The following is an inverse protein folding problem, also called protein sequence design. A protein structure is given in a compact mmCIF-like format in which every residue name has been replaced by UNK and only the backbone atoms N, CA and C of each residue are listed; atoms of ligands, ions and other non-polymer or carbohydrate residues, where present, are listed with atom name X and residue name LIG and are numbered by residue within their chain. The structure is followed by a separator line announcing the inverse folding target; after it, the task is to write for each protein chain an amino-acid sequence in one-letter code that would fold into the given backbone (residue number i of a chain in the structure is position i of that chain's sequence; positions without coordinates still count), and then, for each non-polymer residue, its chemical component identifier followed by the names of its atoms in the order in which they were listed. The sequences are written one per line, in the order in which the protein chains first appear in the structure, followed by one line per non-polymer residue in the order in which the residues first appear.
data_IF_847376053692
#
_entry.id   IF_847376053692
#
_cell.length_a   1.000
_cell.length_b   1.000
_cell.length_c   1.000
_cell.angle_alpha   90.00
_cell.angle_beta   90.00
_cell.angle_gamma   90.00
#
_symmetry.space_group_name_H-M   'P 1'
#
loop_
_entity.id
_entity.type
_entity.pdbx_description
1 polymer ?
#
# COMPACT_ATOMS: atom_id res chain seq x y z
N UNK A 1 4.99 -19.57 -0.54
CA UNK A 1 5.90 -18.55 -1.57
C UNK A 1 5.53 -18.09 -2.73
N UNK A 2 5.24 -19.15 -3.25
CA UNK A 2 4.63 -18.44 -5.22
C UNK A 2 3.73 -17.88 -5.34
N UNK A 3 2.87 -17.58 -4.15
CA UNK A 3 1.96 -16.61 -4.33
C UNK A 3 2.27 -15.47 -3.88
N UNK A 4 3.00 -15.43 -2.56
CA UNK A 4 3.92 -13.75 -2.27
C UNK A 4 4.68 -13.47 -3.04
N UNK A 5 6.04 -13.72 -3.90
CA UNK A 5 6.55 -13.59 -4.54
C UNK A 5 5.73 -13.08 -5.51
N UNK A 6 4.85 -13.38 -6.27
CA UNK A 6 3.78 -12.68 -7.28
C UNK A 6 3.35 -11.36 -6.76
N UNK A 7 2.37 -11.91 -5.77
CA UNK A 7 1.79 -10.35 -5.01
C UNK A 7 2.92 -8.99 -4.82
N UNK A 8 3.76 -9.86 -4.30
CA UNK A 8 5.05 -8.62 -4.71
C UNK A 8 6.00 -8.12 -5.53
N UNK A 9 6.00 -8.84 -6.67
CA UNK A 9 6.15 -8.34 -7.84
C UNK A 9 5.03 -7.80 -8.76
N UNK A 10 3.94 -7.53 -8.38
CA UNK A 10 3.29 -6.97 -9.16
C UNK A 10 2.96 -5.73 -8.36
N UNK A 11 3.20 -5.62 -6.54
CA UNK A 11 3.64 -4.36 -6.17
C UNK A 11 4.34 -3.75 -6.67
N UNK A 12 5.37 -4.25 -7.13
CA UNK A 12 6.79 -3.42 -8.30
C UNK A 12 6.47 -2.92 -9.17
N UNK A 13 5.61 -3.59 -10.02
CA UNK A 13 5.56 -3.46 -11.21
C UNK A 13 4.42 -2.08 -11.21
N UNK A 14 3.05 -2.03 -9.93
CA UNK A 14 2.35 -0.49 -9.78
C UNK A 14 3.39 0.56 -9.19
N UNK A 15 4.59 -0.19 -8.46
CA UNK A 15 5.88 1.73 -8.69
C UNK A 15 6.23 2.27 -9.66
N UNK A 16 6.27 1.06 -10.34
CA UNK A 16 7.00 1.46 -11.66
C UNK A 16 6.10 2.21 -12.52
N UNK A 17 4.59 1.69 -13.02
CA UNK A 17 4.07 2.40 -13.10
C UNK A 17 3.01 3.39 -12.77
N UNK A 18 3.20 3.94 -11.81
CA UNK A 18 3.15 5.39 -10.85
C UNK A 18 3.97 6.47 -11.08
N UNK A 19 5.24 5.55 -10.93
CA UNK A 19 6.98 6.82 -11.30
C UNK A 19 6.68 6.87 -13.02
N UNK A 20 6.24 6.13 -13.97
CA UNK A 20 6.52 6.98 -15.31
C UNK A 20 4.88 7.95 -15.37
N UNK A 21 3.81 7.62 -14.80
CA UNK A 21 2.85 8.41 -14.77
C UNK A 21 3.12 9.84 -14.21
N UNK A 22 3.80 9.91 -12.91
CA UNK A 22 4.49 10.96 -12.59
C UNK A 22 5.06 11.61 -13.32
N UNK A 23 5.76 11.66 -13.97
CA UNK A 23 6.63 12.05 -14.93
C UNK A 23 5.85 12.74 -15.90
N UNK A 24 5.32 12.07 -16.53
CA UNK A 24 4.44 12.20 -17.62
C UNK A 24 3.41 13.22 -17.06
N UNK A 25 2.98 13.72 -15.74
CA UNK A 25 1.95 14.60 -15.02
C UNK A 25 2.71 15.57 -14.99
N UNK A 26 4.08 15.78 -14.59
CA UNK A 26 4.97 16.77 -13.94
C UNK A 26 5.20 17.59 -15.58
N UNK A 27 5.54 17.00 -16.87
CA UNK A 27 5.20 17.60 -17.85
C UNK A 27 3.84 18.55 -18.06
N UNK A 28 2.75 17.82 -18.37
CA UNK A 28 1.40 18.32 -18.04
C UNK A 28 1.69 19.54 -16.60
N UNK A 29 1.87 19.47 -15.46
CA UNK A 29 1.73 20.62 -14.72
C UNK A 29 2.98 21.60 -15.24
N UNK A 30 3.56 21.65 -15.80
CA UNK A 30 4.45 22.82 -16.25
C UNK A 30 3.67 23.83 -17.23
N UNK A 31 3.37 22.83 -18.71
CA UNK A 31 2.52 23.39 -19.28
C UNK A 31 1.39 24.23 -19.01
N UNK A 32 0.33 23.28 -17.89
CA UNK A 32 -0.42 24.68 -17.17
C UNK A 32 -0.52 25.51 -16.14
N UNK A 33 0.74 25.78 -15.32
CA UNK A 33 1.62 26.29 -14.92
C UNK A 33 2.74 27.70 -15.64
N UNK A 34 2.72 27.55 -16.58
CA UNK A 34 3.75 29.01 -17.91
C UNK A 34 2.17 29.50 -18.36
N UNK A 35 0.69 28.60 -18.45
CA UNK A 35 -0.10 29.29 -18.37
C UNK A 35 -1.04 30.11 -17.70
N UNK A 36 0.01 30.50 -16.11
CA UNK A 36 -0.39 31.10 -15.08
C UNK A 36 -1.64 30.51 -14.14
N UNK A 37 -1.77 29.49 -14.41
CA UNK A 37 -3.14 28.76 -13.23
C UNK A 37 -2.39 28.49 -11.96
N UNK A 38 -2.86 28.92 -10.95
CA UNK A 38 -2.89 28.81 -9.75
C UNK A 38 -2.38 27.13 -8.98
N UNK A 39 -1.36 27.14 -8.46
CA UNK A 39 -0.74 25.49 -7.82
C UNK A 39 -1.75 25.00 -6.60
N UNK A 40 -2.16 26.22 -5.99
CA UNK A 40 -2.78 25.75 -5.03
C UNK A 40 -4.42 25.35 -5.74
N UNK A 41 -4.95 25.80 -6.64
CA UNK A 41 -6.12 25.38 -7.31
C UNK A 41 -5.70 24.40 -8.34
N UNK A 42 -4.78 23.98 -8.79
CA UNK A 42 -4.52 22.73 -9.07
C UNK A 42 -4.46 21.88 -8.20
N UNK A 43 -3.43 22.05 -7.18
CA UNK A 43 -3.99 21.04 -6.13
C UNK A 43 -5.08 20.57 -5.38
N UNK A 44 -5.94 21.70 -5.55
CA UNK A 44 -7.44 21.38 -4.60
C UNK A 44 -8.30 20.87 -5.74
N UNK A 45 -8.50 20.90 -7.05
CA UNK A 45 -9.20 20.32 -7.68
C UNK A 45 -8.52 18.55 -7.95
N UNK A 46 -7.50 18.60 -8.08
CA UNK A 46 -7.15 16.81 -8.29
C UNK A 46 -6.98 16.57 -7.24
N UNK A 47 -6.94 16.75 -5.84
CA UNK A 47 -7.67 16.44 -4.84
C UNK A 47 -8.76 15.93 -4.23
N UNK A 48 -9.32 16.83 -4.54
CA UNK A 48 -10.90 16.62 -4.81
C UNK A 48 -11.60 15.72 -5.86
N UNK A 49 -11.24 15.25 -6.84
CA UNK A 49 -11.34 13.82 -8.42
C UNK A 49 -11.32 12.82 -7.37
N UNK A 50 -10.49 12.67 -6.31
CA UNK A 50 -10.56 11.51 -5.98
C UNK A 50 -11.98 11.08 -5.45
N UNK A 51 -13.13 11.61 -4.72
CA UNK A 51 -14.82 11.96 -4.58
C UNK A 51 -15.28 10.80 -6.07
N UNK A 52 -14.69 10.93 -6.73
CA UNK A 52 -15.15 9.84 -8.05
C UNK A 52 -15.13 8.47 -7.66
N UNK A 53 -14.21 8.05 -6.99
CA UNK A 53 -14.09 6.50 -6.76
C UNK A 53 -15.44 6.56 -5.49
N UNK A 54 -16.20 7.00 -5.11
CA UNK A 54 -17.18 6.72 -4.28
C UNK A 54 -18.85 6.52 -5.53
N UNK A 55 -18.91 7.01 -6.39
CA UNK A 55 -19.93 6.61 -7.05
C UNK A 55 -19.69 5.18 -7.59
N UNK A 56 -18.11 5.11 -8.63
CA UNK A 56 -17.88 4.24 -9.02
C UNK A 56 -18.07 2.96 -8.16
N UNK A 57 -17.21 2.90 -6.98
CA UNK A 57 -17.30 1.83 -6.09
C UNK A 57 -18.86 1.34 -5.64
N UNK A 58 -20.09 2.45 -5.53
CA UNK A 58 -21.28 2.12 -5.22
C UNK A 58 -21.84 1.53 -6.90
N UNK A 59 -22.13 1.75 -7.77
CA UNK A 59 -21.50 1.45 -8.94
C UNK A 59 -20.86 -0.11 -8.77
N UNK A 60 -20.05 -0.45 -8.32
CA UNK A 60 -19.11 -1.57 -8.87
C UNK A 60 -20.06 -2.37 -7.68
N UNK A 61 -20.14 -2.40 -6.29
CA UNK A 61 -21.12 -3.14 -5.47
C UNK A 61 -22.56 -3.08 -6.14
N UNK A 62 -23.41 -2.04 -6.50
CA UNK A 62 -24.35 -2.74 -6.88
C UNK A 62 -24.25 -4.23 -8.36
N UNK A 63 -23.57 -3.72 -8.73
CA UNK A 63 -23.45 -4.57 -10.19
C UNK A 63 -22.78 -5.73 -9.55
N UNK A 64 -21.91 -6.05 -8.37
CA UNK A 64 -21.33 -7.25 -8.06
C UNK A 64 -22.93 -7.81 -6.91
N UNK A 65 -23.17 -6.81 -6.34
CA UNK A 65 -24.71 -7.45 -5.43
C UNK A 65 -26.15 -8.35 -6.61
N UNK A 66 -26.05 -6.89 -7.69
CA UNK A 66 -27.22 -7.49 -8.78
C UNK A 66 -26.79 -8.61 -9.29
N UNK A 67 -25.44 -8.98 -10.35
CA UNK A 67 -24.99 -9.83 -10.97
C UNK A 67 -24.23 -10.83 -10.36
N UNK A 68 -23.60 -10.42 -9.35
CA UNK A 68 -22.76 -11.73 -8.37
C UNK A 68 -24.16 -13.07 -7.65
N UNK A 69 -24.65 -12.02 -7.64
CA UNK A 69 -26.25 -13.29 -6.85
C UNK A 69 -26.70 -14.46 -8.02
N UNK A 70 -26.65 -13.87 -9.23
CA UNK A 70 -26.38 -14.56 -10.54
C UNK A 70 -25.40 -15.70 -10.71
N UNK A 71 -24.45 -15.40 -10.75
CA UNK A 71 -23.20 -15.85 -10.64
C UNK A 71 -23.21 -16.97 -9.43
N UNK A 72 -23.05 -16.71 -7.99
CA UNK A 72 -23.45 -17.45 -6.74
C UNK A 72 -24.37 -18.23 -7.27
N UNK A 73 -26.24 -17.93 -7.40
CA UNK A 73 -26.42 -19.02 -7.80
C UNK A 73 -26.20 -20.29 -8.95
N UNK A 74 -25.40 -19.30 -9.93
CA UNK A 74 -24.93 -20.66 -11.36
C UNK A 74 -23.46 -21.25 -10.61
N UNK A 75 -22.75 -20.96 -9.68
CA UNK A 75 -21.69 -21.59 -8.98
C UNK A 75 -22.91 -22.84 -8.21
N UNK A 76 -23.61 -22.62 -7.26
CA UNK A 76 -24.02 -22.75 -6.26
C UNK A 76 -24.72 -24.35 -7.42
N UNK A 77 -25.36 -24.01 -8.53
CA UNK A 77 -26.11 -24.85 -9.12
C UNK A 77 -25.06 -25.95 -10.00
N UNK A 78 -23.95 -25.88 -10.21
CA UNK A 78 -23.02 -26.13 -10.46
C UNK A 78 -22.28 -27.29 -9.76
N UNK A 79 -22.05 -26.66 -8.60
CA UNK A 79 -21.20 -27.96 -7.43
C UNK A 79 -22.82 -28.97 -6.86
N UNK A 80 -24.07 -28.10 -7.13
CA UNK A 80 -24.83 -29.22 -6.65
C UNK A 80 -24.87 -30.35 -7.97
N UNK A 81 -24.89 -29.87 -9.48
CA UNK A 81 -24.99 -31.06 -10.49
C UNK A 81 -23.86 -31.70 -10.33
N UNK A 82 -22.59 -31.19 -9.20
CA UNK A 82 -21.22 -32.08 -9.31
C UNK A 82 -21.37 -33.28 -8.15
N UNK A 83 -22.36 -32.55 -7.43
CA UNK A 83 -22.75 -33.48 -5.94
C UNK A 83 -23.87 -34.61 -6.40
N UNK A 84 -24.45 -34.56 -7.62
CA UNK A 84 -25.76 -35.39 -7.78
C UNK A 84 -25.02 -36.60 -8.67
N UNK A 85 -23.74 -36.05 -9.81
CA UNK A 85 -23.00 -36.43 -10.38
C UNK A 85 -22.08 -37.66 -10.14
N UNK A 86 -21.30 -37.16 -8.51
CA UNK A 86 -20.55 -37.44 -7.70
C UNK A 86 -21.12 -38.84 -6.94
N UNK A 87 -23.04 -38.55 -6.54
CA UNK A 87 -23.71 -39.39 -5.81
C UNK A 87 -24.48 -40.88 -6.98
N UNK A 88 -24.86 -39.92 -8.12
CA UNK A 88 -24.58 -41.41 -9.47
C UNK A 88 -23.81 -42.11 -10.05
N UNK A 89 -22.57 -41.63 -9.70
CA UNK A 89 -21.00 -42.40 -9.95
C UNK A 89 -20.81 -43.33 -8.99
N UNK A 90 -21.09 -42.89 -7.69
CA UNK A 90 -21.22 -43.80 -6.42
C UNK A 90 -22.37 -45.17 -6.51
N UNK A 91 -23.27 -45.17 -7.11
CA UNK A 91 -24.44 -45.78 -7.36
C UNK A 91 -24.10 -46.75 -8.33
N UNK A 92 -24.21 -46.24 -9.70
CA UNK A 92 -23.61 -47.06 -10.73
C UNK A 92 -22.13 -47.51 -10.57
N UNK A 93 -21.20 -47.15 -9.38
CA UNK A 93 -20.20 -48.02 -9.02
C UNK A 93 -20.75 -49.48 -7.97
N UNK A 94 -21.86 -49.15 -7.03
CA UNK A 94 -22.50 -49.87 -6.23
C UNK A 94 -23.45 -50.62 -6.88
N UNK A 95 -23.77 -50.90 -8.21
CA UNK A 95 -24.40 -51.17 -8.70
C UNK A 95 -23.49 -52.71 -9.80
N UNK A 96 -22.54 -52.09 -9.98
CA UNK A 96 -21.57 -53.21 -10.66
C UNK A 96 -20.72 -54.06 -9.61
N UNK A 97 -21.18 -54.08 -8.53
CA UNK A 97 -20.39 -54.79 -7.32
C UNK A 97 -21.80 -55.75 -7.03
N UNK A 98 -23.27 -55.62 -7.07
CA UNK A 98 -23.82 -56.33 -6.80
C UNK A 98 -24.48 -57.61 -7.68
N UNK A 99 -23.68 -57.83 -8.37
CA UNK A 99 -23.96 -58.95 -9.88
C UNK A 99 -23.20 -60.42 -9.09
N UNK A 100 -22.36 -60.27 -7.97
CA UNK A 100 -21.79 -61.59 -7.82
C UNK A 100 -21.96 -61.99 -6.06
N UNK A 101 -23.10 -62.24 -5.27
CA UNK A 101 -23.52 -63.32 -4.87
C UNK A 101 -24.71 -62.94 -4.48
N UNK A 102 -24.93 -64.59 -3.77
CA UNK A 102 -26.92 -65.00 -3.87
C UNK A 102 -27.31 -64.29 -2.47
N UNK A 103 -28.85 -64.23 -2.20
CA UNK A 103 -29.74 -64.93 -1.03
C UNK A 103 -29.19 -63.86 0.07
N UNK A 104 -30.41 -63.03 1.25
CA UNK A 104 -31.40 -63.07 1.30
C UNK A 104 -32.96 -62.51 1.92
N UNK A 105 -33.79 -62.64 2.57
CA UNK A 105 -34.87 -61.87 2.82
C UNK A 105 -35.16 -60.62 3.54
N UNK A 106 -35.58 -59.17 3.26
CA UNK A 106 -36.92 -59.31 4.13
C UNK A 106 -37.21 -57.78 3.57
N UNK A 107 -38.64 -57.63 3.81
CA UNK A 107 -39.58 -56.06 3.12
C UNK A 107 -38.95 -55.20 3.95
N UNK A 108 -40.11 -54.27 3.38
CA UNK A 108 -39.66 -52.56 3.87
C UNK A 108 -40.51 -51.98 4.66
N UNK A 109 -40.76 -50.90 5.98
CA UNK A 109 -41.33 -50.19 6.34
C UNK A 109 -41.25 -48.35 5.85
N UNK A 110 -42.54 -48.10 5.72
CA UNK A 110 -42.48 -46.53 5.43
C UNK A 110 -42.95 -45.42 6.67
N UNK A 111 -42.49 -44.25 6.27
CA UNK A 111 -43.03 -43.49 7.51
C UNK A 111 -42.76 -42.18 6.59
N UNK A 112 -44.12 -41.24 6.14
CA UNK A 112 -44.71 -39.70 5.62
C UNK A 112 -45.21 -39.49 6.94
N UNK A 113 -44.52 -38.05 7.37
CA UNK A 113 -45.35 -37.63 8.63
C UNK A 113 -45.52 -35.74 7.77
N UNK A 114 -46.75 -35.67 7.36
CA UNK A 114 -46.77 -34.17 7.04
C UNK A 114 -47.28 -33.25 8.90
N UNK A 115 -47.12 -32.23 8.98
CA UNK A 115 -48.15 -31.66 9.99
C UNK A 115 -48.37 -29.67 9.17
N UNK A 116 -49.75 -29.52 9.41
CA UNK A 116 -50.15 -28.25 8.85
C UNK A 116 -50.88 -27.65 9.95
N UNK A 117 -51.09 -26.37 10.31
CA UNK A 117 -52.00 -25.37 11.06
C UNK A 117 -50.99 -24.07 11.07
N UNK A 118 -51.42 -23.02 10.73
CA UNK A 118 -52.38 -21.69 10.68
C UNK A 118 -52.48 -21.11 11.50
N UNK A 119 -52.64 -19.32 11.46
CA UNK A 119 -53.22 -18.65 12.50
C UNK A 119 -52.67 -17.09 12.13
N UNK A 120 -53.43 -16.16 12.01
CA UNK A 120 -53.38 -14.94 11.75
C UNK A 120 -54.12 -13.52 12.98
N UNK A 121 -53.81 -12.39 13.06
CA UNK A 121 -52.73 -11.51 12.67
C UNK A 121 -52.33 -10.48 13.76
N UNK A 122 -51.56 -9.38 13.85
CA UNK A 122 -52.19 -8.78 13.19
C UNK A 122 -51.28 -7.73 13.09
N UNK A 123 -51.25 -5.99 12.57
CA UNK A 123 -50.15 -4.88 12.20
C UNK A 123 -50.66 -4.25 13.47
N UNK A 124 -48.94 -4.15 13.98
CA UNK A 124 -49.04 -2.38 14.83
C UNK A 124 -47.59 -1.72 14.22
N UNK A 125 -48.23 -0.48 13.91
CA UNK A 125 -46.60 0.12 13.21
C UNK A 125 -47.17 1.84 13.75
N UNK A 126 -46.76 2.21 14.87
CA UNK A 126 -46.83 3.41 15.65
C UNK A 126 -45.11 3.88 15.25
N UNK A 127 -45.14 5.40 14.73
CA UNK A 127 -44.31 6.41 14.34
C UNK A 127 -43.68 7.46 15.83
N UNK A 128 -43.10 6.89 16.85
CA UNK A 128 -42.27 7.76 17.66
C UNK A 128 -40.96 8.18 17.30
N UNK A 129 -41.36 9.71 16.62
CA UNK A 129 -39.89 10.23 16.60
C UNK A 129 -39.69 11.05 17.36
N UNK A 130 -37.99 10.60 18.04
CA UNK A 130 -37.66 11.76 19.04
C UNK A 130 -36.05 11.03 19.01
N UNK A 131 -35.12 12.30 19.46
CA UNK A 131 -33.81 11.79 19.23
C UNK A 131 -33.23 10.89 20.33
N UNK A 132 -32.23 10.02 20.11
CA UNK A 132 -30.77 10.43 20.45
C UNK A 132 -29.92 8.75 20.00
N UNK A 133 -29.35 8.80 18.87
CA UNK A 133 -28.66 8.33 17.78
C UNK A 133 -27.58 7.89 18.17
N UNK A 134 -27.12 6.79 19.50
CA UNK A 134 -25.80 6.49 20.33
C UNK A 134 -25.27 5.41 18.73
N UNK A 135 -24.43 5.84 18.71
CA UNK A 135 -23.60 5.17 17.37
C UNK A 135 -23.17 3.42 18.41
N UNK A 136 -24.65 2.87 17.45
CA UNK A 136 -24.80 0.85 17.75
C UNK A 136 -23.70 0.53 17.49
N UNK A 137 -22.83 -0.23 18.75
CA UNK A 137 -21.55 -0.68 17.78
C UNK A 137 -21.82 -2.17 16.85
N UNK A 138 -22.68 -1.85 15.90
CA UNK A 138 -23.24 -2.85 14.83
C UNK A 138 -21.99 -3.12 14.16
N UNK A 139 -21.97 -4.84 13.58
CA UNK A 139 -21.28 -5.18 13.09
C UNK A 139 -19.53 -4.51 11.87
N UNK A 140 -18.91 -4.42 12.15
CA UNK A 140 -17.96 -3.92 11.02
C UNK A 140 -17.71 -4.64 9.84
N UNK A 141 -18.64 -5.17 9.31
CA UNK A 141 -18.55 -5.91 7.99
C UNK A 141 -19.49 -6.37 7.50
N UNK A 142 -20.13 -5.87 6.60
CA UNK A 142 -21.19 -6.22 5.88
C UNK A 142 -21.26 -7.54 5.48
N UNK A 143 -22.59 -8.53 5.42
CA UNK A 143 -22.70 -9.50 4.71
C UNK A 143 -21.69 -10.71 3.86
N UNK A 144 -21.48 -9.71 2.91
CA UNK A 144 -20.58 -10.42 2.26
C UNK A 144 -18.45 -10.08 3.11
N UNK A 145 -18.11 -9.98 3.78
CA UNK A 145 -16.87 -10.18 4.13
C UNK A 145 -16.49 -8.18 3.88
N UNK A 146 -17.20 -7.25 3.19
CA UNK A 146 -16.64 -5.91 2.97
C UNK A 146 -16.46 -5.24 4.01
N UNK A 147 -16.02 -4.03 4.02
CA UNK A 147 -15.84 -3.46 5.31
C UNK A 147 -17.33 -2.39 4.69
N UNK A 148 -17.93 -1.90 5.90
CA UNK A 148 -19.18 -1.03 5.87
C UNK A 148 -18.49 0.50 5.98
N UNK A 149 -19.46 1.28 5.32
CA UNK A 149 -19.14 2.63 4.30
C UNK A 149 -19.04 3.31 5.97
N UNK A 150 -19.10 3.56 7.09
CA UNK A 150 -19.08 3.90 8.62
C UNK A 150 -17.56 3.86 8.93
N UNK A 151 -17.18 2.50 8.39
CA UNK A 151 -15.73 1.94 9.02
C UNK A 151 -14.65 2.60 8.06
N UNK A 152 -14.90 2.51 6.94
CA UNK A 152 -13.85 3.39 5.35
C UNK A 152 -13.90 5.03 5.93
N UNK A 153 -15.18 5.54 5.79
CA UNK A 153 -15.47 6.60 6.17
C UNK A 153 -14.37 6.95 7.43
N UNK A 154 -14.44 6.66 8.57
CA UNK A 154 -13.83 6.85 10.04
C UNK A 154 -12.53 6.49 9.93
N UNK A 155 -11.93 5.73 8.99
CA UNK A 155 -10.95 5.33 9.38
C UNK A 155 -9.86 6.65 8.13
N UNK A 156 -10.44 6.86 6.84
CA UNK A 156 -10.29 8.27 5.94
C UNK A 156 -10.25 9.46 6.87
N UNK A 157 -11.32 9.53 7.76
CA UNK A 157 -11.15 10.68 8.24
C UNK A 157 -10.29 11.15 9.14
N UNK A 158 -9.66 9.38 9.77
CA UNK A 158 -8.42 9.73 10.82
C UNK A 158 -7.83 10.17 10.17
N UNK A 159 -6.98 9.52 8.81
CA UNK A 159 -6.04 9.53 7.95
C UNK A 159 -6.05 11.09 6.51
N UNK A 160 -7.08 11.80 7.08
CA UNK A 160 -7.54 12.97 6.46
C UNK A 160 -6.47 13.97 6.70
N UNK A 161 -5.85 14.41 7.82
CA UNK A 161 -5.55 15.53 8.10
C UNK A 161 -4.01 15.01 8.26
N UNK A 162 -3.45 14.07 8.37
CA UNK A 162 -1.72 13.90 7.56
C UNK A 162 -1.68 14.37 6.46
N UNK A 163 -2.74 13.75 5.55
CA UNK A 163 -2.66 13.90 3.94
C UNK A 163 -2.39 15.53 3.59
N UNK A 164 -3.61 15.84 4.30
CA UNK A 164 -4.02 17.48 3.64
C UNK A 164 -3.00 18.25 4.35
N UNK A 165 -2.32 18.06 5.36
CA UNK A 165 -1.00 19.06 5.97
C UNK A 165 0.16 18.62 5.83
N UNK A 166 0.92 17.38 5.06
CA UNK A 166 1.52 16.98 4.54
C UNK A 166 1.67 17.72 2.82
N UNK A 167 0.32 17.77 2.04
CA UNK A 167 0.55 18.51 1.15
C UNK A 167 0.34 19.67 1.09
N UNK A 168 -0.18 20.17 2.03
CA UNK A 168 -0.26 21.94 2.40
C UNK A 168 1.38 22.58 2.55
N UNK A 169 1.57 21.66 3.23
CA UNK A 169 3.23 22.15 4.02
C UNK A 169 4.25 21.41 3.19
N UNK A 170 4.49 20.99 1.70
CA UNK A 170 4.85 20.88 0.63
C UNK A 170 4.81 21.76 -0.24
N UNK A 171 3.42 22.49 -0.65
CA UNK A 171 3.22 23.54 -1.31
C UNK A 171 3.64 25.03 -1.00
N UNK A 172 3.21 25.06 0.47
CA UNK A 172 4.00 26.19 0.71
C UNK A 172 5.66 26.25 1.20
N UNK A 173 6.04 24.86 1.42
CA UNK A 173 7.88 25.46 1.48
C UNK A 173 7.91 25.65 0.10
N UNK A 174 8.02 25.23 -1.27
CA UNK A 174 7.65 25.74 -2.22
C UNK A 174 7.76 26.87 -2.71
N UNK A 175 7.11 27.92 -2.09
CA UNK A 175 6.93 29.38 -1.93
C UNK A 175 8.26 30.10 -1.32
N UNK A 176 8.82 29.33 0.00
CA UNK A 176 9.40 29.93 1.02
C UNK A 176 11.11 29.58 0.87
N UNK A 177 11.05 28.36 0.32
CA UNK A 177 12.90 27.92 -0.21
C UNK A 177 12.65 27.80 -1.72
N UNK A 178 14.09 27.28 -2.24
CA UNK A 178 14.12 26.98 -3.06
C UNK A 178 13.36 25.37 -3.87
N UNK A 179 13.36 25.01 -4.60
CA UNK A 179 12.78 23.65 -5.19
C UNK A 179 13.84 22.58 -5.08
N UNK A 180 15.65 22.77 -5.28
CA UNK A 180 16.44 22.54 -4.72
C UNK A 180 16.07 21.51 -3.42
N UNK A 181 15.96 22.82 -2.68
CA UNK A 181 16.10 22.81 -1.04
C UNK A 181 15.16 21.79 -0.98
N UNK A 182 13.76 21.84 -1.24
CA UNK A 182 12.45 21.33 -1.39
C UNK A 182 12.71 19.37 -1.72
N UNK A 183 13.48 19.54 -3.03
CA UNK A 183 14.06 17.84 -3.48
C UNK A 183 14.52 17.31 -2.66
N UNK A 184 15.83 18.00 -2.18
CA UNK A 184 16.36 17.53 -0.86
C UNK A 184 15.55 16.96 0.55
N UNK A 185 14.92 18.00 1.13
CA UNK A 185 14.23 17.37 2.45
C UNK A 185 13.05 17.06 1.97
N UNK A 186 12.33 16.88 1.03
CA UNK A 186 11.51 16.00 0.71
C UNK A 186 11.91 14.25 0.33
N UNK A 187 12.90 14.62 0.00
CA UNK A 187 13.91 12.87 -0.04
C UNK A 187 13.78 12.57 0.96
N UNK A 188 13.74 12.98 2.35
CA UNK A 188 14.38 12.46 3.60
C UNK A 188 12.79 11.34 3.95
N UNK A 189 11.88 11.85 3.26
CA UNK A 189 10.53 11.06 3.63
C UNK A 189 10.42 9.60 3.58
N UNK A 190 11.79 9.13 2.63
CA UNK A 190 11.70 7.88 2.84
C UNK A 190 12.59 7.43 3.91
N UNK A 191 13.37 8.03 4.58
CA UNK A 191 14.18 7.99 5.85
C UNK A 191 12.96 8.01 7.02
N UNK A 192 11.98 8.89 6.85
CA UNK A 192 10.90 8.88 8.23
C UNK A 192 10.14 7.32 7.71
N UNK A 193 9.65 6.97 6.63
CA UNK A 193 8.86 6.20 6.81
C UNK A 193 9.46 5.04 7.11
N UNK A 194 10.89 4.34 6.87
CA UNK A 194 11.51 3.73 7.12
C UNK A 194 11.62 3.53 8.81
N UNK A 195 12.13 5.09 9.22
CA UNK A 195 11.83 4.87 10.85
C UNK A 195 10.32 4.60 11.51
N UNK A 196 9.24 5.23 10.72
CA UNK A 196 7.90 4.79 11.34
C UNK A 196 7.65 3.95 11.03
N UNK A 197 7.93 3.30 10.02
CA UNK A 197 7.44 1.59 9.75
C UNK A 197 7.58 0.64 10.48
N UNK A 198 9.16 0.53 11.09
CA UNK A 198 9.68 -0.15 12.10
C UNK A 198 9.76 0.38 13.56
N UNK A 199 8.71 1.93 14.04
CA UNK A 199 8.21 1.90 14.88
C UNK A 199 6.96 1.38 15.14
N UNK A 200 5.94 1.70 13.86
CA UNK A 200 4.41 1.41 14.50
C UNK A 200 3.95 -0.04 13.52
N UNK A 201 4.49 -0.48 12.38
CA UNK A 201 4.50 -1.68 11.66
C UNK A 201 5.23 -2.87 12.10
N UNK A 202 6.50 -3.17 12.86
CA UNK A 202 7.11 -4.06 13.55
C UNK A 202 7.72 -4.65 12.19
N UNK A 203 8.12 -3.61 11.11
CA UNK A 203 8.99 -3.59 10.11
C UNK A 203 10.14 -4.32 10.93
N UNK A 204 10.84 -5.43 10.22
CA UNK A 204 12.63 -6.22 11.08
C UNK A 204 13.48 -5.25 10.38
N UNK A 205 14.28 -4.67 11.81
CA UNK A 205 15.70 -3.59 11.22
C UNK A 205 16.53 -4.55 10.52
N UNK A 206 17.27 -3.67 9.72
CA UNK A 206 18.32 -4.45 8.65
C UNK A 206 19.37 -3.28 8.32
N UNK A 207 20.82 -3.42 8.46
CA UNK A 207 21.50 -2.35 8.15
C UNK A 207 21.69 -2.32 6.47
N UNK A 208 21.62 -3.64 5.92
CA UNK A 208 21.14 -3.54 4.49
C UNK A 208 19.62 -2.59 4.11
N UNK A 209 18.65 -2.14 4.51
CA UNK A 209 17.95 -1.38 4.73
C UNK A 209 17.95 -0.24 4.75
N UNK A 210 18.41 -0.20 5.71
CA UNK A 210 19.17 1.48 6.50
C UNK A 210 20.05 1.98 5.52
N UNK A 211 21.44 1.02 4.83
CA UNK A 211 22.02 1.79 3.58
C UNK A 211 21.72 1.79 2.57
N UNK A 212 20.35 1.18 2.03
CA UNK A 212 19.70 1.61 1.07
C UNK A 212 18.96 2.64 0.78
N UNK A 213 18.17 2.58 1.62
CA UNK A 213 17.45 4.03 1.86
C UNK A 213 18.02 5.44 2.09
N UNK A 214 19.33 5.61 2.67
CA UNK A 214 20.58 6.47 3.20
C UNK A 214 20.93 6.82 1.30
N UNK A 215 21.14 5.66 0.51
CA UNK A 215 21.71 5.47 -1.13
C UNK A 215 20.77 6.08 -1.82
N UNK A 216 19.40 5.63 -1.46
CA UNK A 216 18.23 6.33 -2.22
C UNK A 216 18.11 8.23 -1.87
N UNK A 217 18.17 8.13 -0.91
CA UNK A 217 18.47 9.48 -0.73
C UNK A 217 19.44 10.35 -0.99
N UNK A 218 20.57 9.80 -0.50
CA UNK A 218 21.93 9.93 -1.49
C UNK A 218 21.78 10.43 -2.92
N UNK A 219 21.49 10.07 -3.82
CA UNK A 219 21.51 9.70 -4.95
C UNK A 219 20.62 10.27 -5.40
N UNK A 220 19.38 10.68 -4.88
CA UNK A 220 18.28 12.13 -5.17
C UNK A 220 18.78 13.64 -4.88
N UNK A 221 19.54 13.69 -3.79
CA UNK A 221 20.68 14.86 -3.39
C UNK A 221 21.75 14.85 -4.47
N UNK A 222 21.96 14.38 -5.28
CA UNK A 222 23.13 14.29 -6.01
C UNK A 222 22.62 14.81 -7.28
N UNK A 223 21.62 14.30 -7.76
CA UNK A 223 21.00 14.97 -8.92
C UNK A 223 20.63 16.17 -8.90
N UNK A 224 19.74 16.78 -7.42
CA UNK A 224 19.27 17.86 -7.26
C UNK A 224 20.03 19.15 -7.57
N UNK A 225 21.03 18.48 -6.81
CA UNK A 225 22.52 19.40 -6.91
C UNK A 225 23.22 19.47 -8.62
N UNK A 226 23.27 18.82 -9.05
CA UNK A 226 23.32 18.74 -10.32
C UNK A 226 22.41 19.51 -11.84
N UNK A 227 21.32 19.52 -11.07
CA UNK A 227 20.27 20.21 -12.09
C UNK A 227 20.35 21.63 -12.00
N UNK A 228 20.60 22.07 -10.18
CA UNK A 228 20.68 23.16 -9.55
C UNK A 228 22.03 24.63 -10.09
N UNK A 229 22.84 23.58 -10.59
CA UNK A 229 24.29 23.95 -11.51
C UNK A 229 24.20 24.59 -12.61
N UNK A 230 23.27 23.48 -13.30
CA UNK A 230 22.71 23.73 -14.80
C UNK A 230 21.85 24.76 -15.35
N UNK A 231 21.05 25.05 -14.04
CA UNK A 231 19.57 25.69 -14.42
C UNK A 231 19.95 27.74 -14.28
N UNK A 232 20.86 27.79 -13.79
CA UNK A 232 21.69 29.22 -13.35
C UNK A 232 20.71 30.31 -12.57
N UNK A 233 19.61 29.72 -11.90
CA UNK A 233 18.52 30.38 -11.73
C UNK A 233 18.22 30.17 -10.13
N UNK A 234 19.21 30.39 -9.04
CA UNK A 234 18.67 31.02 -8.02
C UNK A 234 18.15 32.00 -7.36
N UNK A 235 16.64 31.44 -7.44
CA UNK A 235 15.41 32.39 -7.32
C UNK A 235 15.28 32.74 -5.94
N UNK A 236 16.09 33.64 -5.17
CA UNK A 236 16.26 34.15 -4.17
C UNK A 236 15.39 33.56 -2.75
N UNK A 237 15.28 32.60 -2.35
CA UNK A 237 14.56 32.38 -1.11
C UNK A 237 14.24 33.23 -0.49
N UNK A 238 12.84 33.92 0.03
CA UNK A 238 12.15 34.86 0.49
C UNK A 238 11.97 34.77 2.29
N UNK A 239 12.20 33.09 2.46
CA UNK A 239 12.29 32.68 3.75
C UNK A 239 12.79 31.57 3.27
N UNK A 240 13.87 31.27 3.27
CA UNK A 240 14.16 29.91 2.89
C UNK A 240 14.23 28.93 4.29
N UNK A 241 14.74 29.37 5.82
CA UNK A 241 14.45 28.46 6.90
C UNK A 241 12.69 27.70 7.40
N UNK A 242 12.04 29.14 6.69
CA UNK A 242 10.77 28.08 6.99
C UNK A 242 10.33 27.36 5.86
N UNK A 243 10.36 27.69 4.82
CA UNK A 243 10.41 26.76 3.60
C UNK A 243 11.23 25.05 4.14
N UNK A 244 12.22 25.64 4.79
CA UNK A 244 13.30 23.97 4.90
C UNK A 244 12.36 23.43 5.67
N UNK A 245 11.73 23.84 7.12
CA UNK A 245 11.29 23.21 7.92
C UNK A 245 9.72 22.72 7.75
N UNK A 246 9.40 23.73 6.51
CA UNK A 246 7.55 23.12 6.23
C UNK A 246 7.84 21.73 5.20
N UNK A 247 8.78 22.13 4.75
CA UNK A 247 9.44 20.61 3.72
C UNK A 247 9.43 19.11 4.60
N UNK A 248 10.30 19.52 5.24
CA UNK A 248 10.70 18.46 6.18
C UNK A 248 9.59 18.21 7.06
N UNK A 249 8.46 18.98 7.20
CA UNK A 249 7.39 18.43 7.93
C UNK A 249 6.28 17.68 7.29
N UNK A 250 6.23 18.04 6.34
CA UNK A 250 6.07 17.58 5.12
C UNK A 250 6.13 15.92 4.73
N UNK A 251 7.12 15.94 4.64
CA UNK A 251 8.13 14.62 4.60
C UNK A 251 7.61 13.47 5.87
N UNK A 252 7.70 14.27 6.93
CA UNK A 252 7.33 13.58 8.17
C UNK A 252 5.80 12.98 8.21
N UNK A 253 5.39 14.39 7.98
CA UNK A 253 3.42 13.60 7.87
C UNK A 253 3.17 12.73 7.07
N UNK A 254 4.09 12.78 5.75
CA UNK A 254 3.69 11.87 4.79
C UNK A 254 4.45 10.31 5.05
N UNK A 255 5.52 10.18 5.57
CA UNK A 255 5.60 9.36 6.14
C UNK A 255 4.81 8.15 7.32
N UNK A 256 3.81 9.21 7.72
CA UNK A 256 3.26 9.16 9.61
C UNK A 256 1.79 8.50 8.50
N UNK A 257 1.49 9.08 7.05
CA UNK A 257 -0.09 9.17 6.48
C UNK A 257 0.18 7.47 5.67
N UNK A 258 1.70 7.30 4.91
CA UNK A 258 1.66 5.67 4.92
C UNK A 258 1.88 5.05 5.82
N UNK A 259 2.56 5.00 6.69
CA UNK A 259 2.43 3.95 7.90
C UNK A 259 1.09 3.90 7.96
N UNK A 260 0.11 4.98 8.75
CA UNK A 260 -0.94 4.79 8.95
C UNK A 260 -1.92 4.01 8.27
N UNK A 261 -1.74 4.41 6.25
CA UNK A 261 -2.81 3.55 5.73
C UNK A 261 -2.37 1.98 5.87
N UNK A 262 -1.38 1.73 5.32
CA UNK A 262 -1.06 0.41 5.84
C UNK A 262 -0.77 -0.45 7.49
N UNK A 263 -1.48 -0.06 8.08
CA UNK A 263 -1.16 -0.27 10.14
C UNK A 263 -3.34 -0.50 9.75
N UNK A 264 -4.15 0.74 9.03
CA UNK A 264 -5.00 1.05 9.14
C UNK A 264 -6.05 0.15 7.71
N UNK A 265 -5.21 -0.31 6.59
CA UNK A 265 -6.34 -1.11 5.68
C UNK A 265 -5.25 -2.26 5.24
N UNK A 266 -5.09 -2.86 6.08
CA UNK A 266 -4.21 -4.41 5.53
C UNK A 266 -5.44 -5.03 4.40
N UNK A 267 -4.33 -5.34 3.70
CA UNK A 267 -5.30 -5.96 2.28
C UNK A 267 -5.35 -7.51 2.72
N UNK A 268 -4.58 -8.22 3.60
CA UNK A 268 -5.04 -10.04 3.57
C UNK A 268 -6.05 -9.96 4.25
N UNK A 269 -6.65 -11.22 3.69
CA UNK A 269 -8.29 -11.60 3.59
C UNK A 269 -8.48 -12.34 5.03
N UNK A 270 -7.61 -12.05 6.06
CA UNK A 270 -7.61 -12.25 7.39
C UNK A 270 -10.16 -12.16 7.73
N UNK A 271 -10.56 -13.45 7.53
CA UNK A 271 -12.11 -13.50 7.57
C UNK A 271 -12.65 -13.15 8.77
N UNK A 272 -11.54 -12.20 9.82
CA UNK A 272 -12.13 -11.97 11.20
C UNK A 272 -12.26 -10.21 10.92
N UNK A 273 -10.96 -9.71 9.81
CA UNK A 273 -11.01 -8.41 9.74
C UNK A 273 -11.66 -8.01 8.35
N UNK A 274 -11.84 -8.96 7.30
CA UNK A 274 -13.04 -8.21 6.64
C UNK A 274 -12.17 -7.30 5.35
N UNK A 275 -12.53 -7.33 4.28
CA UNK A 275 -11.87 -6.60 2.81
C UNK A 275 -11.98 -5.56 2.88
N UNK A 276 -10.83 -4.39 3.15
CA UNK A 276 -10.97 -2.71 2.99
C UNK A 276 -10.80 -2.61 1.61
N UNK A 277 -11.88 -2.01 0.63
CA UNK A 277 -11.35 -1.46 -0.46
C UNK A 277 -10.78 0.54 -0.02
N UNK A 278 -9.28 0.14 -0.72
CA UNK A 278 -8.60 1.13 -1.14
C UNK A 278 -9.28 2.40 -1.61
N UNK A 279 -10.42 1.74 -2.66
CA UNK A 279 -11.15 2.90 -3.70
C UNK A 279 -11.98 3.57 -3.14
N UNK A 280 -12.64 3.01 -2.01
CA UNK A 280 -13.66 4.27 -1.35
C UNK A 280 -13.05 4.61 -0.11
N UNK A 281 -11.94 4.35 0.12
CA UNK A 281 -10.95 4.86 1.17
C UNK A 281 -10.70 6.11 0.39
N UNK A 282 -9.68 6.16 -0.59
CA UNK A 282 -9.33 7.41 -0.97
C UNK A 282 -11.08 7.93 -1.73
N UNK A 283 -11.49 7.37 -2.11
CA UNK A 283 -13.01 8.18 -2.17
C UNK A 283 -13.48 9.42 -1.08
N UNK A 284 -13.47 8.64 -0.06
CA UNK A 284 -14.03 9.50 1.48
C UNK A 284 -12.75 10.42 2.23
N UNK A 285 -11.35 9.92 1.20
CA UNK A 285 -10.17 10.78 1.13
C UNK A 285 -10.39 12.57 0.39
N UNK A 286 -10.93 11.75 -0.41
CA UNK A 286 -11.46 12.76 -1.23
C UNK A 286 -12.65 13.96 -1.21
N UNK A 287 -13.47 13.43 -0.49
CA UNK A 287 -15.01 13.79 0.23
C UNK A 287 -14.23 15.37 1.53
N UNK A 288 -13.30 14.82 1.91
CA UNK A 288 -13.20 15.21 3.11
C UNK A 288 -11.84 16.09 2.77
N UNK A 289 -11.21 16.05 1.85
CA UNK A 289 -10.37 17.32 1.51
C UNK A 289 -11.07 18.15 0.64
N UNK A 290 -11.99 18.42 -0.61
CA UNK A 290 -13.16 18.79 -0.79
C UNK A 290 -13.80 19.76 0.28
N UNK A 291 -14.32 18.80 1.41
CA UNK A 291 -15.22 20.03 2.06
C UNK A 291 -14.26 20.62 2.90
N UNK A 292 -12.93 20.25 3.26
CA UNK A 292 -11.62 21.06 4.36
C UNK A 292 -10.69 21.60 3.53
N UNK A 293 -10.51 21.68 2.43
CA UNK A 293 -9.84 22.62 1.27
C UNK A 293 -10.90 23.58 1.04
N UNK A 294 -12.58 23.42 1.10
CA UNK A 294 -13.14 24.64 0.21
C UNK A 294 -13.33 26.02 1.13
N UNK A 295 -13.09 26.15 2.73
CA UNK A 295 -12.67 27.49 3.17
C UNK A 295 -11.44 27.77 3.40
N UNK A 296 -10.39 27.08 3.09
CA UNK A 296 -9.10 27.41 2.58
C UNK A 296 -8.73 28.45 1.08
N UNK A 297 -9.49 27.19 0.08
CA UNK A 297 -9.86 28.35 -1.12
C UNK A 297 -10.48 29.20 -1.52
N UNK A 298 -11.62 29.55 -0.43
CA UNK A 298 -12.76 30.71 0.08
C UNK A 298 -11.88 31.61 -0.19
N UNK A 299 -10.81 31.51 1.12
CA UNK A 299 -10.21 32.77 1.41
C UNK A 299 -9.20 32.92 0.84
N UNK A 300 -8.34 32.26 -0.07
CA UNK A 300 -7.56 32.80 -0.67
C UNK A 300 -8.25 33.55 -1.91
N UNK A 301 -9.67 32.73 -2.70
CA UNK A 301 -9.79 33.77 -3.51
C UNK A 301 -10.60 35.25 -3.23
N UNK A 302 -11.17 35.15 -1.93
CA UNK A 302 -11.05 36.38 -1.49
C UNK A 302 -10.29 37.65 -1.25
N UNK A 303 -9.45 36.99 -0.67
CA UNK A 303 -7.89 37.78 -0.50
C UNK A 303 -6.99 38.25 -1.85
N UNK A 304 -7.78 37.55 -2.94
CA UNK A 304 -7.01 37.32 -4.11
C UNK A 304 -4.98 37.78 -4.39
N UNK A 305 -4.60 36.70 -2.86
CA UNK A 305 -3.49 36.48 -3.38
C UNK A 305 -2.94 35.93 -4.38
N UNK A 306 -3.81 34.95 -4.94
CA UNK A 306 -3.50 34.06 -6.39
C UNK A 306 -4.60 34.60 -7.67
N UNK A 307 -4.00 34.53 -8.75
CA UNK A 307 -5.12 34.15 -9.91
C UNK A 307 -6.04 33.05 -9.77
N UNK A 308 -7.27 33.39 -9.58
CA UNK A 308 -8.03 32.50 -9.70
C UNK A 308 -8.98 32.40 -11.20
N UNK A 309 -8.12 32.62 -12.06
CA UNK A 309 -8.97 32.71 -13.33
C UNK A 309 -8.48 31.22 -14.11
N UNK A 310 -8.94 30.54 -14.17
CA UNK A 310 -9.45 29.35 -15.31
C UNK A 310 -9.69 30.06 -16.60
N UNK A 311 -9.30 30.97 -17.72
CA UNK A 311 -9.78 31.39 -18.93
C UNK A 311 -10.13 30.35 -19.94
N UNK A 312 -9.31 29.26 -20.07
CA UNK A 312 -9.66 28.44 -21.57
C UNK A 312 -10.17 27.41 -21.00
N UNK A 313 -11.00 26.78 -21.58
CA UNK A 313 -11.67 25.26 -21.24
C UNK A 313 -10.49 23.89 -21.53
N UNK A 314 -9.57 24.38 -22.45
CA UNK A 314 -7.97 23.67 -22.14
C UNK A 314 -7.88 23.36 -21.08
N UNK A 315 -7.35 24.89 -20.59
CA UNK A 315 -6.72 24.50 -19.05
C UNK A 315 -7.75 23.49 -18.00
N UNK A 316 -8.88 23.69 -18.39
CA UNK A 316 -9.64 22.77 -17.24
C UNK A 316 -9.62 21.69 -17.61
N UNK A 317 -9.60 21.13 -18.87
CA UNK A 317 -9.51 19.99 -19.44
C UNK A 317 -8.18 19.28 -19.23
N UNK A 318 -6.95 19.55 -19.17
CA UNK A 318 -5.44 19.34 -18.86
C UNK A 318 -5.58 19.29 -17.30
N UNK A 319 -6.10 20.01 -16.54
CA UNK A 319 -6.06 20.20 -15.03
C UNK A 319 -7.03 19.19 -14.23
N UNK A 320 -7.89 18.90 -15.04
CA UNK A 320 -9.17 17.54 -14.96
C UNK A 320 -8.11 15.88 -15.38
N UNK A 321 -7.50 16.14 -16.87
CA UNK A 321 -6.74 14.55 -17.25
C UNK A 321 -5.61 14.83 -16.33
N UNK A 322 -5.07 15.65 -15.65
CA UNK A 322 -3.89 15.27 -14.76
C UNK A 322 -4.17 15.00 -13.52
N UNK A 323 -5.32 15.36 -13.00
CA UNK A 323 -6.01 15.31 -11.71
C UNK A 323 -6.02 13.46 -11.99
N UNK A 324 -7.17 12.80 -12.96
CA UNK A 324 -7.17 11.93 -12.90
C UNK A 324 -6.37 10.86 -13.53
N UNK A 325 -5.54 11.18 -13.80
CA UNK A 325 -4.07 10.31 -14.06
C UNK A 325 -3.00 10.06 -13.24
N UNK A 326 -2.96 11.68 -12.72
CA UNK A 326 -1.71 11.77 -11.54
C UNK A 326 -2.39 11.47 -10.35
N UNK A 327 -3.69 12.12 -10.28
CA UNK A 327 -4.07 11.57 -8.32
C UNK A 327 -4.72 10.21 -8.14
N UNK A 328 -5.84 10.46 -9.09
CA UNK A 328 -6.66 9.01 -9.26
C UNK A 328 -6.46 7.93 -9.23
N UNK A 329 -5.66 7.99 -10.39
CA UNK A 329 -5.43 6.38 -11.19
C UNK A 329 -3.91 6.20 -10.15
N UNK A 330 -2.66 7.05 -10.67
CA UNK A 330 -1.74 7.04 -10.09
C UNK A 330 -1.56 6.48 -8.00
N UNK A 331 -2.46 7.74 -7.67
CA UNK A 331 -2.56 7.10 -6.10
C UNK A 331 -2.84 5.80 -5.39
N UNK A 332 -3.97 6.17 -6.41
CA UNK A 332 -4.30 4.13 -5.96
C UNK A 332 -3.76 2.87 -6.56
N UNK A 333 -3.17 3.41 -7.89
CA UNK A 333 -1.84 1.86 -8.09
C UNK A 333 -0.61 1.85 -6.84
N UNK A 334 0.11 3.29 -6.30
CA UNK A 334 0.62 3.46 -5.59
C UNK A 334 0.03 3.25 -4.11
N UNK A 335 -0.81 3.22 -3.69
CA UNK A 335 -1.96 2.78 -2.34
C UNK A 335 -1.44 0.95 -2.13
N UNK A 336 -1.94 0.65 -3.72
CA UNK A 336 -2.15 -0.65 -3.55
C UNK A 336 -0.59 -1.49 -3.97
N UNK A 337 0.35 -0.66 -4.63
CA UNK A 337 1.98 -0.90 -3.90
C UNK A 337 2.27 -0.89 -2.94
N UNK A 338 1.65 -0.12 -1.54
CA UNK A 338 2.38 -0.09 -0.73
C UNK A 338 1.50 -0.86 0.24
N UNK A 339 0.50 -1.80 -0.09
CA UNK A 339 -0.29 -2.89 0.40
C UNK A 339 0.81 -3.99 0.27
N UNK A 340 0.65 -4.22 -0.96
CA UNK A 340 1.74 -5.40 -1.94
C UNK A 340 3.21 -5.44 -1.39
N UNK A 341 3.99 -4.80 -0.83
CA UNK A 341 5.40 -4.87 -0.44
C UNK A 341 5.18 -4.27 0.58
N UNK A 342 6.08 -3.36 1.40
CA UNK A 342 6.14 -2.77 2.25
C UNK A 342 6.48 -1.12 2.27
N UNK A 343 6.00 -0.13 3.09
CA UNK A 343 6.27 1.16 3.49
C UNK A 343 7.11 1.33 2.74
N UNK A 344 8.07 1.09 3.49
CA UNK A 344 9.94 1.79 3.12
C UNK A 344 10.21 0.77 1.29
N UNK A 345 9.66 0.01 0.75
CA UNK A 345 10.10 -0.35 -0.21
C UNK A 345 8.99 0.61 -1.28
N UNK A 346 7.93 0.80 -1.34
CA UNK A 346 7.06 1.37 -1.67
C UNK A 346 7.96 3.28 -1.86
N UNK A 347 8.13 4.26 -0.68
CA UNK A 347 8.63 5.11 -1.02
C UNK A 347 10.12 4.65 -1.61
N UNK A 348 11.10 4.23 -1.18
CA UNK A 348 12.09 4.28 -1.63
C UNK A 348 12.02 3.62 -3.08
N UNK A 349 10.78 3.10 -3.54
CA UNK A 349 10.86 2.74 -5.36
C UNK A 349 10.28 4.10 -5.96
N UNK A 350 10.06 4.99 -5.32
CA UNK A 350 9.36 6.23 -6.02
C UNK A 350 10.61 7.10 -6.44
N UNK A 351 11.90 6.59 -5.86
CA UNK A 351 13.13 7.26 -6.02
C UNK A 351 13.67 6.93 -7.57
N UNK A 352 13.23 5.69 -7.98
CA UNK A 352 13.56 4.90 -9.55
C UNK A 352 12.41 6.68 -10.66
N UNK A 353 12.12 7.62 -10.10
CA UNK A 353 11.28 8.47 -10.82
C UNK A 353 13.12 9.14 -11.27
N UNK A 354 14.38 9.51 -10.11
CA UNK A 354 15.65 9.80 -10.86
C UNK A 354 16.22 9.58 -12.11
N UNK A 355 16.48 8.12 -12.13
CA UNK A 355 16.89 7.69 -13.39
C UNK A 355 16.13 7.77 -14.54
N UNK A 356 14.50 7.55 -14.23
CA UNK A 356 13.88 7.13 -15.29
C UNK A 356 13.69 9.17 -15.92
N UNK A 357 13.53 10.06 -15.14
CA UNK A 357 13.78 11.11 -15.89
C UNK A 357 15.16 11.40 -16.61
N UNK A 358 16.53 11.04 -16.23
CA UNK A 358 17.49 11.68 -16.85
C UNK A 358 17.48 10.96 -18.38
N UNK A 359 16.85 9.33 -18.31
CA UNK A 359 16.47 8.53 -19.74
C UNK A 359 15.67 9.15 -20.50
N UNK A 360 14.37 9.95 -19.95
CA UNK A 360 13.83 10.78 -20.76
C UNK A 360 14.53 12.10 -21.23
N UNK A 361 15.16 13.00 -20.55
CA UNK A 361 15.79 14.10 -20.79
C UNK A 361 16.71 13.76 -21.94
N UNK A 362 17.43 12.83 -21.96
CA UNK A 362 18.34 12.04 -22.85
C UNK A 362 17.71 11.67 -24.04
N UNK A 363 16.84 11.25 -24.09
CA UNK A 363 15.88 10.69 -25.37
C UNK A 363 15.48 11.87 -25.95
N UNK A 364 15.34 13.45 -25.30
CA UNK A 364 14.67 14.30 -25.26
C UNK A 364 15.22 15.28 -26.60
N UNK A 365 17.03 14.95 -26.32
CA UNK A 365 18.41 15.16 -26.96
C UNK A 365 19.16 16.36 -25.64
N UNK A 366 18.47 16.72 -24.57
CA UNK A 366 19.76 17.07 -24.09
C UNK A 366 20.46 15.92 -23.09
N UNK A 367 21.58 16.69 -23.18
CA UNK A 367 23.27 15.96 -22.43
C UNK A 367 22.50 16.11 -20.72
N UNK A 368 22.32 14.73 -20.12
CA UNK A 368 22.10 14.92 -18.64
C UNK A 368 23.69 15.40 -18.30
N UNK A 369 24.25 15.81 -17.04
CA UNK A 369 24.78 15.91 -16.40
C UNK A 369 25.61 14.74 -15.90
N UNK A 370 27.31 14.44 -15.37
CA UNK A 370 27.83 13.73 -14.86
C UNK A 370 27.25 13.00 -13.65
N UNK A 371 26.74 14.43 -12.43
CA UNK A 371 25.95 13.97 -11.37
C UNK A 371 24.54 13.48 -11.61
N UNK A 372 23.73 13.31 -12.57
CA UNK A 372 22.69 12.86 -12.78
C UNK A 372 22.90 11.04 -13.08
N UNK A 373 23.45 10.96 -13.49
CA UNK A 373 23.99 9.45 -14.08
C UNK A 373 24.50 9.46 -12.88
N UNK A 374 25.31 9.42 -11.82
CA UNK A 374 25.83 8.94 -10.63
C UNK A 374 24.79 8.70 -9.38
N UNK A 375 23.28 9.79 -9.31
CA UNK A 375 22.87 9.87 -8.32
C UNK A 375 21.71 8.49 -8.96
N UNK A 376 21.56 8.61 -10.13
CA UNK A 376 20.74 7.80 -10.85
C UNK A 376 21.34 6.02 -10.53
N UNK A 377 22.97 6.00 -10.17
CA UNK A 377 23.58 4.40 -10.00
C UNK A 377 23.18 4.55 -8.99
N UNK A 378 22.99 5.59 -7.84
CA UNK A 378 23.07 5.63 -6.43
C UNK A 378 21.89 4.96 -6.27
N UNK A 379 20.85 5.33 -6.72
CA UNK A 379 19.32 5.18 -6.43
C UNK A 379 19.23 3.68 -6.97
N UNK A 380 19.65 3.51 -8.04
CA UNK A 380 19.63 1.87 -8.30
C UNK A 380 19.70 0.87 -7.99
N UNK A 381 21.21 1.09 -7.16
CA UNK A 381 21.52 0.24 -6.03
C UNK A 381 21.16 0.22 -4.92
N UNK A 382 20.40 1.39 -4.57
CA UNK A 382 19.62 1.31 -3.14
C UNK A 382 18.35 0.96 -2.88
N UNK A 383 18.06 0.87 -4.08
CA UNK A 383 16.16 0.34 -4.90
C UNK A 383 16.90 -1.38 -5.01
N UNK A 384 17.84 -1.61 -5.20
CA UNK A 384 18.04 -3.07 -5.48
C UNK A 384 18.19 -3.41 -4.43
N UNK A 385 19.52 -2.87 -2.97
CA UNK A 385 19.90 -3.57 -1.91
C UNK A 385 18.42 -3.48 -1.00
N UNK A 386 17.48 -2.79 -1.33
CA UNK A 386 16.54 -2.71 -0.06
C UNK A 386 15.31 -4.24 -0.60
N UNK A 387 15.41 -4.56 -1.83
CA UNK A 387 14.28 -5.70 -2.45
C UNK A 387 15.25 -7.03 -1.88
N UNK A 388 16.65 -6.91 -1.63
CA UNK A 388 17.39 -7.95 -1.43
C UNK A 388 16.79 -8.81 0.06
N UNK A 389 16.19 -9.92 0.47
CA UNK A 389 15.68 -10.16 0.95
C UNK A 389 16.74 -10.67 2.16
N UNK A 390 16.60 -10.04 3.44
CA UNK A 390 17.84 -10.08 4.74
C UNK A 390 18.18 -11.25 5.07
N UNK A 391 17.80 -12.49 4.53
CA UNK A 391 17.93 -13.54 5.25
C UNK A 391 19.05 -14.11 4.49
N UNK A 392 19.75 -13.71 3.35
CA UNK A 392 20.50 -13.62 2.09
C UNK A 392 21.90 -13.53 2.83
N UNK A 393 21.97 -12.18 3.87
CA UNK A 393 23.34 -11.76 4.49
C UNK A 393 22.98 -12.34 5.91
N UNK A 394 22.16 -13.33 6.46
CA UNK A 394 22.34 -13.86 7.91
C UNK A 394 22.98 -14.75 7.77
N UNK A 395 22.97 -15.75 6.22
CA UNK A 395 23.55 -17.24 6.21
C UNK A 395 25.27 -16.82 6.17
N UNK A 396 25.53 -15.93 5.88
CA UNK A 396 27.28 -15.61 6.18
C UNK A 396 27.70 -15.45 7.30
N UNK A 397 26.66 -15.48 8.27
CA UNK A 397 27.47 -14.90 9.80
C UNK A 397 27.07 -16.28 11.00
N UNK A 398 26.61 -17.13 10.27
CA UNK A 398 26.41 -18.85 11.28
C UNK A 398 27.68 -19.52 10.82
N UNK A 399 28.62 -19.29 9.89
CA UNK A 399 29.39 -20.10 8.70
C UNK A 399 30.65 -19.79 9.66
N UNK A 400 30.84 -18.87 10.44
CA UNK A 400 32.30 -18.07 11.27
C UNK A 400 32.89 -18.44 12.80
N UNK A 401 32.10 -19.34 13.72
CA UNK A 401 32.23 -19.80 14.64
C UNK A 401 32.15 -21.53 14.85
N UNK A 402 32.12 -22.09 14.13
CA UNK A 402 32.60 -23.62 14.88
C UNK A 402 34.72 -23.54 14.50
N UNK A 403 34.97 -23.51 15.98
CA UNK A 403 36.75 -24.30 16.03
C UNK A 403 36.42 -25.25 16.43
N UNK A 404 37.11 -26.07 15.67
CA UNK A 404 37.28 -27.84 15.74
C UNK A 404 37.89 -27.52 17.17
N UNK A 405 37.22 -28.59 18.36
CA UNK A 405 37.77 -28.88 19.42
C UNK A 405 38.81 -30.14 18.99
N UNK A 406 40.38 -29.71 19.72
CA UNK A 406 41.26 -30.30 18.84
C UNK A 406 41.53 -31.68 19.62
N UNK A 407 40.79 -32.52 19.31
CA UNK A 407 40.67 -34.18 19.88
C UNK A 407 42.13 -35.02 20.38
N UNK A 408 42.53 -34.49 21.60
CA UNK A 408 43.62 -35.30 21.90
C UNK A 408 43.51 -36.87 21.98
N UNK A 409 44.30 -37.24 21.09
CA UNK A 409 44.09 -38.63 20.88
C UNK A 409 45.12 -39.33 21.95
N UNK A 410 44.64 -40.09 22.99
CA UNK A 410 45.78 -40.75 23.78
C UNK A 410 46.26 -41.78 23.77
N UNK A 411 47.59 -42.20 22.60
CA UNK A 411 48.09 -43.26 22.23
C UNK A 411 47.70 -44.19 23.68
N UNK A 412 47.67 -45.55 22.76
CA UNK A 412 47.50 -46.87 23.77
C UNK A 412 49.05 -47.32 23.42
N UNK A 413 49.64 -47.77 24.48
CA UNK A 413 51.03 -48.60 23.85
C UNK A 413 51.35 -49.12 25.44
N UNK A 414 50.78 -50.86 25.13
CA UNK A 414 51.69 -51.46 26.18
C UNK A 414 52.83 -51.34 26.35
N UNK A 415 53.53 -51.39 27.73
CA UNK A 415 54.60 -52.10 28.17
C UNK A 415 54.71 -52.65 30.07
N UNK A 416 54.45 -54.40 29.64
CA UNK A 416 55.04 -54.88 31.24
C UNK A 416 56.06 -54.73 31.94
N UNK A 417 56.05 -54.25 32.70
CA UNK A 417 56.67 -55.23 33.97
C UNK A 417 56.92 -54.21 35.39
N UNK A 418 56.65 -55.85 36.45
CA UNK A 418 57.46 -55.73 38.00
C UNK A 418 56.89 -54.86 38.71
N UNK A 419 56.34 -55.86 39.96
CA UNK A 419 56.48 -55.68 40.99
C UNK A 419 56.04 -54.91 42.33
N UNK A 420 55.02 -55.22 42.87
CA UNK A 420 54.77 -55.11 44.05
C UNK A 420 55.16 -54.27 45.38
N UNK A 421 54.27 -53.71 46.28
CA UNK A 421 54.11 -53.67 47.40
C UNK A 421 53.10 -53.12 48.31
N UNK A 422 52.29 -53.47 48.80
CA UNK A 422 50.81 -52.71 50.27
C UNK A 422 51.98 -52.10 51.17
N UNK A 423 51.41 -51.97 52.54
CA UNK A 423 49.70 -51.47 52.46
C UNK A 423 49.87 -50.08 53.09
N UNK A 424 48.91 -49.71 53.65
CA UNK A 424 47.95 -48.81 54.53
C UNK A 424 47.48 -47.64 54.12
N UNK A 425 46.09 -47.18 54.51
CA UNK A 425 44.96 -47.26 55.54
C UNK A 425 45.05 -46.04 56.75
N UNK A 426 44.08 -45.68 56.94
CA UNK A 426 43.53 -44.63 57.72
C UNK A 426 43.13 -43.10 57.27
N UNK A 427 41.94 -42.44 57.41
CA UNK A 427 40.92 -43.04 57.94
C UNK A 427 39.67 -42.42 57.50
#
# INVERSE_FOLDING_TARGET
MKNEVWRWGIGLFYIFLVATIWIAASFVVQSVVDEGVSPFLVTYICNSLFVIYIPIVEIARFLEDKYGSLLFWKNKKLDALRELKESEQAILLGEKTNLVSNADCCSPSMHINMHMEDGQSILNRETTLSETGYFSNGKQVDEKGRWTRIRVAKVSLLICPFWFLAQLTFNLSLKYTTVTSNTILSSASSLFTFLVSLAFLGEKFTWVKLASVLLCMGGTIIVSLGDSKSEGTSRTASNPLLGDVLSLTSAGLYAVYITLIRKKLPEDDDEKTGKASMAQFLGFLGLFNLFIFLPVALIIKFTKVEPFHLRTWKEVGLIIAKGLLDNVLSDYLWAKAVLLTTTTVATAGLTIQVPLAAIVDSILGNAPHLMDYLGAMAVMIGFIGINIPSDAFSCSKDVSIELPSENVIHGDHDHTTSVRQDPASVS
#
